data_IF_171920141405
#
_entry.id   IF_171920141405
#
_cell.length_a   1.000
_cell.length_b   1.000
_cell.length_c   1.000
_cell.angle_alpha   90.00
_cell.angle_beta   90.00
_cell.angle_gamma   90.00
#
_symmetry.space_group_name_H-M   'P 1'
#
loop_
_entity.id
_entity.type
_entity.pdbx_description
1 polymer ?
#
# COMPACT_ATOMS: atom_id res chain seq x y z
N UNK A 1 4.41 -36.18 18.20
CA UNK A 1 5.70 -35.81 19.13
C UNK A 1 5.22 -34.22 19.84
N UNK A 2 4.76 -33.96 20.73
CA UNK A 2 4.60 -32.71 21.21
C UNK A 2 6.52 -32.42 22.00
N UNK A 3 6.88 -31.38 20.98
CA UNK A 3 8.24 -30.75 21.22
C UNK A 3 8.62 -30.48 22.86
N UNK A 4 9.34 -30.79 24.02
CA UNK A 4 9.28 -30.55 24.97
C UNK A 4 10.37 -29.26 24.86
N UNK A 5 9.71 -27.88 24.75
CA UNK A 5 10.68 -26.97 24.38
C UNK A 5 11.69 -26.97 25.46
N UNK A 6 12.82 -27.27 25.58
CA UNK A 6 13.98 -27.26 26.76
C UNK A 6 14.64 -26.03 26.94
N UNK A 7 15.69 -25.76 27.38
CA UNK A 7 16.34 -24.42 27.70
C UNK A 7 16.17 -23.38 26.94
N UNK A 8 15.59 -23.53 25.67
CA UNK A 8 15.65 -22.36 25.28
C UNK A 8 14.09 -21.25 25.97
N UNK A 9 13.61 -21.70 26.60
CA UNK A 9 12.68 -20.74 27.60
C UNK A 9 13.47 -20.04 28.51
N UNK A 10 14.11 -20.46 29.14
CA UNK A 10 15.32 -19.91 30.47
C UNK A 10 16.16 -18.61 29.76
N UNK A 11 16.51 -18.66 28.65
CA UNK A 11 17.53 -17.69 28.12
C UNK A 11 16.80 -16.53 27.77
N UNK A 12 17.32 -15.30 27.36
CA UNK A 12 17.03 -14.11 26.83
C UNK A 12 17.57 -13.94 25.40
N UNK A 13 15.88 -14.79 24.51
CA UNK A 13 16.38 -14.18 23.11
C UNK A 13 16.53 -12.80 22.69
N UNK A 14 17.21 -12.09 22.00
CA UNK A 14 16.77 -10.86 21.18
C UNK A 14 17.19 -11.22 19.81
N UNK A 15 16.34 -9.98 19.49
CA UNK A 15 15.84 -9.92 18.15
C UNK A 15 15.57 -8.84 17.31
N UNK A 16 16.33 -8.31 16.50
CA UNK A 16 16.92 -6.93 15.98
C UNK A 16 15.78 -7.27 14.76
N UNK A 17 15.07 -6.23 14.43
CA UNK A 17 13.53 -5.98 13.23
C UNK A 17 14.01 -5.03 13.25
N UNK A 18 13.86 -4.52 12.07
CA UNK A 18 13.89 -3.00 11.06
C UNK A 18 12.84 -2.92 10.49
N UNK A 19 12.80 -1.61 10.87
CA UNK A 19 11.43 -0.40 10.97
C UNK A 19 11.32 0.35 10.07
N UNK A 20 10.46 0.70 9.29
CA UNK A 20 10.51 2.52 8.31
C UNK A 20 9.87 3.17 9.32
N UNK A 21 10.42 4.45 9.28
CA UNK A 21 9.53 5.72 10.53
C UNK A 21 9.35 6.51 9.43
N UNK A 22 8.20 7.09 9.91
CA UNK A 22 7.60 8.34 9.86
C UNK A 22 7.03 7.58 7.98
N UNK A 23 6.84 6.69 7.87
CA UNK A 23 6.58 6.70 6.40
C UNK A 23 5.43 6.82 5.85
N UNK A 24 4.90 7.41 5.10
CA UNK A 24 3.70 8.18 4.51
C UNK A 24 3.71 7.59 3.05
N UNK A 25 2.45 6.70 2.58
CA UNK A 25 1.93 6.24 1.22
C UNK A 25 0.49 6.13 0.51
N UNK A 26 0.41 6.89 -0.15
CA UNK A 26 -0.91 6.73 -1.28
C UNK A 26 -0.84 4.92 -2.10
N UNK A 27 -1.67 4.60 -1.83
CA UNK A 27 -2.29 3.21 -2.10
C UNK A 27 -3.90 3.46 -3.43
N UNK A 28 -3.80 3.06 -4.56
CA UNK A 28 -4.74 2.76 -4.84
C UNK A 28 -4.91 1.58 -5.67
N UNK A 29 -5.86 0.75 -5.24
CA UNK A 29 -6.42 0.01 -5.52
C UNK A 29 -7.61 -0.29 -6.37
N UNK A 30 -7.80 -2.07 -6.87
CA UNK A 30 -8.99 -2.25 -7.91
C UNK A 30 -9.01 -3.77 -7.84
N UNK A 31 -9.99 -4.31 -7.86
CA UNK A 31 -10.49 -5.47 -7.79
C UNK A 31 -10.19 -6.43 -9.71
N UNK A 32 -9.46 -7.53 -10.00
CA UNK A 32 -9.24 -7.95 -11.02
C UNK A 32 -10.59 -8.31 -11.94
N UNK A 33 -11.51 -9.07 -10.72
CA UNK A 33 -12.70 -9.27 -11.15
C UNK A 33 -13.95 -8.52 -10.01
N UNK A 34 -15.15 -7.80 -11.02
CA UNK A 34 -16.01 -6.93 -10.34
C UNK A 34 -17.23 -7.70 -10.00
N UNK A 35 -17.00 -9.10 -10.67
CA UNK A 35 -18.31 -9.59 -10.10
C UNK A 35 -18.08 -10.73 -9.22
N UNK A 36 -17.03 -11.14 -8.80
CA UNK A 36 -16.57 -11.94 -7.31
C UNK A 36 -16.68 -10.84 -6.24
N UNK A 37 -16.87 -11.52 -5.13
CA UNK A 37 -16.98 -10.72 -3.95
C UNK A 37 -15.82 -11.34 -3.11
N UNK A 38 -15.26 -10.34 -2.51
CA UNK A 38 -16.03 -9.02 -1.91
C UNK A 38 -15.49 -7.93 -3.13
N UNK A 39 -16.87 -7.02 -3.57
CA UNK A 39 -16.82 -5.94 -4.21
C UNK A 39 -15.82 -4.83 -3.56
N UNK A 40 -16.08 -3.38 -4.31
CA UNK A 40 -14.96 -2.44 -3.52
C UNK A 40 -15.71 -1.63 -2.64
N UNK A 41 -17.28 -1.52 -2.71
CA UNK A 41 -17.91 -0.87 -1.82
C UNK A 41 -17.85 -1.25 -0.40
N UNK A 42 -17.71 -3.12 -0.53
CA UNK A 42 -17.80 -3.82 1.07
C UNK A 42 -16.20 -4.03 1.45
N UNK A 43 -14.57 -3.83 0.74
CA UNK A 43 -13.64 -3.30 0.90
C UNK A 43 -13.90 -2.34 1.43
N UNK A 44 -14.59 -1.11 0.88
CA UNK A 44 -14.66 -0.03 1.70
C UNK A 44 -15.62 0.43 2.92
N UNK A 45 -16.40 -0.47 2.92
CA UNK A 45 -16.87 -0.38 4.40
C UNK A 45 -16.88 -1.30 5.91
N UNK A 46 -15.45 -2.31 5.62
CA UNK A 46 -14.77 -3.09 5.79
C UNK A 46 -13.72 -2.02 6.38
N UNK A 47 -12.69 -0.79 5.29
CA UNK A 47 -12.17 0.22 5.99
C UNK A 47 -12.80 0.52 7.14
N UNK A 48 -13.70 1.31 6.75
CA UNK A 48 -14.24 2.25 7.98
C UNK A 48 -14.22 1.22 9.04
N UNK A 49 -15.24 0.58 9.04
CA UNK A 49 -15.66 -0.58 10.84
C UNK A 49 -14.66 -1.64 10.67
N UNK A 50 -13.25 -1.78 10.49
CA UNK A 50 -13.02 -3.43 10.80
C UNK A 50 -13.41 -3.50 12.06
N UNK A 51 -13.33 -5.23 11.79
CA UNK A 51 -13.88 -5.89 12.64
C UNK A 51 -12.63 -6.24 13.59
N UNK A 52 -11.25 -5.92 12.88
CA UNK A 52 -10.09 -6.48 13.91
C UNK A 52 -9.41 -4.97 13.63
N UNK A 53 -8.10 -5.05 14.84
CA UNK A 53 -7.02 -3.87 14.61
C UNK A 53 -6.99 -3.89 13.55
N UNK A 54 -6.34 -2.78 12.37
CA UNK A 54 -5.73 -2.81 11.45
C UNK A 54 -4.31 -2.02 11.91
N UNK A 55 -3.25 -2.74 11.40
CA UNK A 55 -1.85 -2.56 11.31
C UNK A 55 -1.30 -3.00 10.26
N UNK A 56 0.20 -1.78 10.27
CA UNK A 56 0.82 -2.11 8.66
C UNK A 56 2.26 -2.79 9.09
N UNK A 57 1.89 -4.12 8.43
CA UNK A 57 3.13 -5.42 8.62
C UNK A 57 3.32 -6.04 10.18
N UNK A 58 3.20 -5.35 10.45
CA UNK A 58 3.58 -5.91 12.23
C UNK A 58 2.38 -5.04 13.17
N UNK A 59 2.03 -6.16 14.16
CA UNK A 59 0.89 -5.37 15.20
C UNK A 59 0.89 -4.18 16.14
N UNK A 60 2.62 -3.73 16.17
CA UNK A 60 3.64 -2.68 16.95
C UNK A 60 3.14 -1.30 16.19
N UNK A 61 2.66 -1.74 14.48
CA UNK A 61 2.90 -0.52 14.06
C UNK A 61 1.41 -0.02 13.64
N UNK A 62 0.64 0.66 14.40
CA UNK A 62 -0.50 1.25 14.37
C UNK A 62 -0.72 2.20 13.22
N UNK A 63 -1.48 2.52 12.66
CA UNK A 63 -1.98 3.65 11.44
C UNK A 63 -2.13 4.52 12.32
N UNK A 64 -1.45 6.10 11.79
CA UNK A 64 -1.14 7.25 12.71
C UNK A 64 -2.98 7.69 12.29
N UNK A 65 -3.41 7.32 11.51
CA UNK A 65 -4.64 7.66 10.95
C UNK A 65 -5.31 6.50 10.13
N UNK A 66 -6.87 6.83 10.11
CA UNK A 66 -7.41 5.98 9.21
C UNK A 66 -7.13 5.52 7.61
N UNK A 67 -6.74 4.45 7.56
CA UNK A 67 -6.27 3.75 5.97
C UNK A 67 -6.84 4.94 5.04
N UNK A 68 -8.58 4.72 4.95
CA UNK A 68 -9.24 5.55 3.96
C UNK A 68 -8.93 7.09 3.69
N UNK A 69 -8.70 7.43 2.56
CA UNK A 69 -8.57 9.07 2.38
C UNK A 69 -9.82 9.54 2.50
N UNK A 70 -9.88 10.84 3.75
CA UNK A 70 -10.96 10.86 4.39
C UNK A 70 -11.76 12.06 3.60
N UNK A 71 -11.24 12.59 2.14
CA UNK A 71 -12.02 13.29 0.78
C UNK A 71 -12.37 12.34 -0.01
N UNK A 72 -11.42 11.77 -0.45
CA UNK A 72 -12.01 11.05 -1.45
C UNK A 72 -11.41 9.33 -2.13
N UNK A 73 -12.13 8.15 -0.61
CA UNK A 73 -11.98 6.78 -0.47
C UNK A 73 -12.46 6.43 -1.60
N UNK A 74 -13.14 6.94 -2.58
CA UNK A 74 -13.24 6.41 -3.54
C UNK A 74 -13.14 7.11 -5.48
N UNK A 75 -12.79 6.74 -6.10
CA UNK A 75 -12.26 7.54 -7.47
C UNK A 75 -12.35 6.72 -8.90
N UNK A 76 -13.34 6.59 -9.64
CA UNK A 76 -12.68 6.43 -11.07
C UNK A 76 -11.86 6.82 -11.90
N UNK A 77 -11.35 6.17 -12.86
CA UNK A 77 -10.49 6.47 -14.18
C UNK A 77 -10.10 5.27 -14.79
N UNK A 78 -9.58 5.18 -15.50
CA UNK A 78 -9.18 4.12 -16.20
C UNK A 78 -7.84 3.38 -16.24
N UNK A 79 -6.87 3.95 -15.41
CA UNK A 79 -6.05 2.82 -14.70
C UNK A 79 -5.53 3.41 -13.57
N UNK A 80 -5.17 2.35 -12.87
CA UNK A 80 -4.49 2.53 -10.97
C UNK A 80 -3.18 3.79 -11.09
N UNK A 81 -2.48 3.40 -12.48
CA UNK A 81 -1.47 4.41 -11.99
C UNK A 81 -1.66 5.98 -12.71
N UNK A 82 -2.40 6.11 -13.44
CA UNK A 82 -3.17 7.75 -14.13
C UNK A 82 -4.36 7.52 -12.76
N UNK A 83 -4.97 6.88 -12.27
CA UNK A 83 -5.43 7.36 -10.90
C UNK A 83 -4.63 7.90 -9.34
N UNK A 84 -3.47 7.19 -9.70
CA UNK A 84 -2.33 7.21 -8.30
C UNK A 84 -1.72 8.67 -8.48
N UNK A 85 -1.59 9.09 -9.93
CA UNK A 85 -0.74 10.58 -10.47
C UNK A 85 -1.79 11.49 -9.76
N UNK A 86 -3.52 11.39 -9.83
CA UNK A 86 -4.06 12.30 -9.66
C UNK A 86 -4.25 12.78 -8.31
N UNK A 87 -4.40 11.61 -7.65
CA UNK A 87 -4.50 12.03 -5.72
C UNK A 87 -3.09 12.52 -5.12
N UNK A 88 -3.78 13.93 -4.73
CA UNK A 88 -2.66 14.93 -3.86
C UNK A 88 -1.40 13.91 -2.92
N UNK A 89 -0.27 14.41 -3.25
CA UNK A 89 0.86 14.55 -2.12
C UNK A 89 0.09 15.14 -1.08
N UNK A 90 0.19 13.47 0.59
CA UNK A 90 0.05 13.98 1.47
C UNK A 90 1.02 14.69 2.27
N UNK A 91 1.12 15.73 2.84
CA UNK A 91 1.95 15.65 4.10
C UNK A 91 1.95 14.99 5.49
N UNK A 92 2.62 14.87 6.34
CA UNK A 92 2.85 14.11 7.57
C UNK A 92 1.79 15.12 8.35
N UNK A 93 1.70 16.22 8.71
CA UNK A 93 0.73 16.75 9.24
C UNK A 93 -0.66 16.67 9.11
N UNK A 94 -0.71 15.52 8.10
CA UNK A 94 -2.34 15.30 7.72
C UNK A 94 -3.08 16.55 6.65
N UNK A 95 -2.72 16.84 5.82
CA UNK A 95 -2.87 17.47 4.81
C UNK A 95 -2.65 17.33 3.48
N UNK A 96 -3.36 17.45 2.65
CA UNK A 96 -2.99 18.01 0.87
C UNK A 96 -1.83 19.01 0.96
N UNK A 97 -0.75 19.10 0.30
CA UNK A 97 -0.02 20.15 0.27
C UNK A 97 -0.51 20.68 -1.17
N UNK A 98 -0.34 22.17 -0.80
CA UNK A 98 -1.18 23.10 -1.80
C UNK A 98 -0.23 23.53 -2.73
N UNK A 99 1.58 23.39 -2.56
CA UNK A 99 2.15 23.88 -3.61
C UNK A 99 2.89 22.92 -4.56
N UNK A 100 2.85 23.18 -5.72
CA UNK A 100 3.41 22.71 -7.09
C UNK A 100 5.03 23.26 -6.43
N UNK A 101 5.97 22.40 -6.21
CA UNK A 101 7.47 22.96 -6.47
C UNK A 101 7.79 22.08 -7.73
N UNK A 102 8.80 22.48 -9.03
CA UNK A 102 8.78 22.29 -10.04
C UNK A 102 9.37 20.84 -10.61
N UNK A 103 9.12 19.72 -8.81
CA UNK A 103 10.17 18.52 -8.99
C UNK A 103 9.52 17.82 -8.51
N UNK A 104 7.72 17.41 -8.31
CA UNK A 104 7.13 16.64 -7.94
C UNK A 104 6.95 15.13 -8.52
N UNK A 105 8.45 14.66 -8.19
CA UNK A 105 8.71 13.28 -9.12
C UNK A 105 8.42 12.55 -7.65
N UNK A 106 7.63 11.51 -7.44
CA UNK A 106 7.73 10.52 -6.35
C UNK A 106 7.84 8.98 -6.91
N UNK A 107 8.59 8.42 -5.96
CA UNK A 107 8.76 6.74 -5.90
C UNK A 107 7.52 6.67 -5.68
N UNK A 108 7.13 5.61 -6.75
CA UNK A 108 6.12 4.81 -6.89
C UNK A 108 6.56 3.56 -7.78
N UNK A 109 4.66 2.36 -7.14
CA UNK A 109 5.24 1.29 -7.86
C UNK A 109 3.58 0.93 -8.32
N UNK A 110 3.62 -0.15 -9.64
CA UNK A 110 2.63 -0.20 -10.16
C UNK A 110 2.51 -1.65 -10.89
N UNK A 111 1.30 -2.00 -11.51
CA UNK A 111 1.50 -3.51 -12.06
C UNK A 111 2.22 -3.55 -13.24
N UNK A 112 2.96 -4.53 -13.27
CA UNK A 112 3.66 -4.61 -15.00
C UNK A 112 2.33 -4.22 -15.94
N UNK A 113 1.31 -5.18 -16.21
CA UNK A 113 0.86 -5.14 -16.67
C UNK A 113 0.21 -3.52 -17.60
N UNK A 114 0.40 -2.57 -16.83
CA UNK A 114 0.32 -1.41 -16.67
C UNK A 114 0.95 -0.53 -17.72
N UNK A 115 2.40 -1.52 -18.05
CA UNK A 115 3.31 -1.11 -19.02
C UNK A 115 3.97 0.32 -18.20
N UNK A 116 5.04 1.05 -18.90
CA UNK A 116 5.19 2.22 -18.51
C UNK A 116 4.82 3.74 -19.22
N UNK A 117 4.67 4.70 -18.68
CA UNK A 117 3.71 5.70 -19.54
C UNK A 117 5.01 6.56 -20.36
N UNK A 118 4.47 7.32 -20.87
CA UNK A 118 5.08 8.19 -21.94
C UNK A 118 6.31 9.21 -20.98
N UNK A 119 7.33 9.46 -21.00
CA UNK A 119 8.28 10.17 -20.01
C UNK A 119 7.97 9.77 -18.70
N UNK A 120 7.79 8.62 -18.38
CA UNK A 120 8.16 8.01 -17.05
C UNK A 120 10.13 6.78 -17.14
N UNK A 121 10.51 7.06 -16.15
CA UNK A 121 11.29 6.27 -16.18
C UNK A 121 10.75 5.02 -15.03
N UNK A 122 10.86 3.99 -15.97
CA UNK A 122 10.38 2.30 -14.95
C UNK A 122 11.58 1.58 -15.13
N UNK A 123 11.49 0.19 -14.06
CA UNK A 123 12.27 -0.57 -13.53
C UNK A 123 11.52 -1.62 -13.29
N UNK A 124 11.85 -2.58 -14.29
CA UNK A 124 10.71 -3.84 -13.79
C UNK A 124 11.65 -4.88 -12.77
N UNK A 125 10.59 -5.03 -11.85
CA UNK A 125 11.46 -5.87 -10.64
C UNK A 125 10.51 -6.64 -10.31
N UNK A 126 11.22 -8.05 -10.06
CA UNK A 126 10.65 -8.81 -9.10
C UNK A 126 10.56 -8.91 -7.60
N UNK A 127 9.83 -8.76 -7.49
CA UNK A 127 8.96 -9.26 -5.80
C UNK A 127 8.46 -10.42 -5.41
N UNK A 128 8.56 -10.57 -4.27
CA UNK A 128 8.56 -11.88 -3.06
C UNK A 128 7.37 -11.47 -2.26
N UNK A 129 6.40 -10.82 -2.37
CA UNK A 129 5.28 -9.87 -1.76
C UNK A 129 3.95 -10.97 -1.43
N UNK A 130 3.96 -12.00 -2.67
CA UNK A 130 3.11 -12.49 -2.23
C UNK A 130 2.65 -14.04 -0.99
N UNK A 131 1.23 -14.28 -0.88
CA UNK A 131 1.24 -14.84 0.26
C UNK A 131 0.17 -15.74 -0.09
N UNK A 132 0.36 -17.24 0.74
CA UNK A 132 -0.88 -18.40 0.28
C UNK A 132 -1.45 -18.34 1.68
N UNK A 133 -2.74 -17.51 1.87
CA UNK A 133 -3.19 -17.22 2.38
C UNK A 133 -4.12 -18.60 3.33
N UNK A 134 -4.27 -19.67 2.55
CA UNK A 134 -4.72 -20.82 3.42
C UNK A 134 -3.48 -21.39 4.55
N UNK A 135 -2.60 -21.64 3.98
CA UNK A 135 -1.07 -22.12 4.48
C UNK A 135 -0.70 -20.59 5.40
N UNK A 136 -1.01 -19.82 5.04
CA UNK A 136 -0.41 -18.40 6.30
C UNK A 136 0.95 -18.47 5.58
N UNK A 137 1.79 -18.77 4.93
CA UNK A 137 3.15 -19.29 4.04
C UNK A 137 3.82 -17.75 3.43
N UNK A 138 4.84 -17.12 3.39
CA UNK A 138 5.25 -16.18 2.32
C UNK A 138 5.26 -16.86 1.15
N UNK A 139 4.53 -17.40 -0.19
CA UNK A 139 4.91 -18.07 -1.10
C UNK A 139 4.19 -17.42 -2.59
N UNK A 140 5.76 -17.45 -3.76
CA UNK A 140 5.13 -16.59 -5.01
C UNK A 140 5.89 -15.15 -4.92
N UNK A 141 6.06 -15.11 -6.35
CA UNK A 141 6.13 -13.69 -6.48
C UNK A 141 5.61 -13.28 -8.16
N UNK A 142 5.45 -11.82 -8.06
CA UNK A 142 5.27 -11.28 -9.16
C UNK A 142 6.41 -10.12 -9.83
N UNK A 143 5.64 -9.43 -11.15
CA UNK A 143 6.55 -8.54 -11.40
C UNK A 143 5.61 -7.61 -10.98
N UNK A 144 6.48 -6.31 -10.96
CA UNK A 144 5.92 -4.88 -10.67
C UNK A 144 7.03 -4.23 -11.36
N UNK A 145 6.04 -3.36 -11.88
CA UNK A 145 7.31 -1.53 -12.02
C UNK A 145 7.60 -1.04 -11.17
N UNK A 146 8.70 0.04 -11.02
CA UNK A 146 9.21 0.79 -10.14
C UNK A 146 9.71 2.16 -11.01
N UNK A 147 9.30 3.50 -10.35
CA UNK A 147 10.08 4.40 -10.80
C UNK A 147 9.31 5.17 -10.24
N UNK A 148 9.81 6.94 -11.06
CA UNK A 148 9.64 7.73 -10.14
C UNK A 148 8.31 8.78 -11.34
N UNK A 149 7.06 9.12 -10.87
CA UNK A 149 6.23 9.67 -10.79
C UNK A 149 5.80 11.01 -10.71
N UNK A 150 5.47 11.80 -11.65
CA UNK A 150 4.52 13.17 -11.43
C UNK A 150 3.20 13.27 -11.14
N UNK A 151 2.98 13.56 -10.21
CA UNK A 151 2.15 14.20 -9.26
C UNK A 151 1.04 15.08 -10.03
N UNK A 152 -0.20 14.51 -10.63
CA UNK A 152 -1.09 15.85 -11.90
C UNK A 152 -2.04 16.88 -10.81
N UNK A 153 -2.45 16.24 -9.39
CA UNK A 153 -3.46 17.21 -8.63
C UNK A 153 -4.59 17.27 -9.34
N UNK A 154 -5.39 16.79 -9.66
CA UNK A 154 -6.78 17.45 -10.61
C UNK A 154 -7.68 16.52 -9.91
N UNK A 155 -8.04 16.33 -8.83
CA UNK A 155 -8.90 15.66 -7.93
C UNK A 155 -9.10 16.93 -6.50
N UNK A 156 -10.11 17.61 -6.85
CA UNK A 156 -10.05 18.67 -5.49
C UNK A 156 -10.55 17.87 -4.02
N UNK A 157 -10.14 18.06 -3.13
CA UNK A 157 -10.20 17.95 -2.08
C UNK A 157 -11.49 18.57 -1.48
N UNK A 158 -12.59 17.88 -1.06
CA UNK A 158 -13.62 18.71 -0.32
C UNK A 158 -12.90 19.15 0.67
#
# INVERSE_FOLDING_TARGET
>A
MKGSGGTAKKEIHQRFRHYWTDGLMTVVLTLLNEEEEPGLNRILEALKHPSRPLFIGRKTCLPSRPLLDPSTPLVEGDDLLELLRRIPRWIRRGRAESRREAEDLLPACWPDELGTPSGVRGELRRVFDLRDWANQLPAGSRWRMEGLIEVKDSIEVN
#
